data_IF_670134391983
#
_entry.id   IF_670134391983
#
_cell.length_a   1.000
_cell.length_b   1.000
_cell.length_c   1.000
_cell.angle_alpha   90.00
_cell.angle_beta   90.00
_cell.angle_gamma   90.00
#
_symmetry.space_group_name_H-M   'P 1'
#
loop_
_entity.id
_entity.type
_entity.pdbx_description
1 polymer ?
#
# COMPACT_ATOMS: atom_id res chain seq x y z
N UNK A 1 8.20 -10.89 9.64
CA UNK A 1 7.59 -11.92 8.78
C UNK A 1 6.26 -11.73 8.19
N UNK A 2 4.93 -11.94 8.89
CA UNK A 2 3.77 -11.25 8.72
C UNK A 2 3.75 -10.55 8.18
N UNK A 3 4.05 -8.92 9.11
CA UNK A 3 3.84 -7.72 8.13
C UNK A 3 3.84 -7.92 6.45
N UNK A 4 5.07 -8.52 6.23
CA UNK A 4 5.55 -7.99 4.65
C UNK A 4 4.24 -9.77 3.62
N UNK A 5 3.68 -10.45 4.47
CA UNK A 5 3.16 -11.03 3.54
C UNK A 5 1.93 -10.54 4.01
N UNK A 6 1.27 -10.39 5.07
CA UNK A 6 -0.02 -9.60 4.96
C UNK A 6 -0.05 -7.80 3.78
N UNK A 7 1.21 -7.26 3.80
CA UNK A 7 1.02 -6.19 2.14
C UNK A 7 1.17 -7.09 1.10
N UNK A 8 1.87 -7.72 1.24
CA UNK A 8 1.32 -8.15 -0.31
C UNK A 8 0.21 -9.09 -0.50
N UNK A 9 -0.33 -9.58 0.09
CA UNK A 9 -2.02 -9.80 -0.17
C UNK A 9 -2.52 -8.91 -0.08
N UNK A 10 -2.54 -7.53 0.71
CA UNK A 10 -3.71 -6.47 0.43
C UNK A 10 -3.22 -6.09 -0.81
N UNK A 11 -1.97 -5.36 -1.61
CA UNK A 11 -1.63 -4.96 -2.87
C UNK A 11 -1.68 -6.01 -4.00
N UNK A 12 -2.05 -7.09 -3.61
CA UNK A 12 -2.53 -8.19 -4.99
C UNK A 12 -4.03 -8.11 -5.15
N UNK A 13 -4.99 -8.19 -4.00
CA UNK A 13 -6.63 -7.85 -3.68
C UNK A 13 -6.80 -6.69 -4.01
N UNK A 14 -6.03 -5.21 -4.22
CA UNK A 14 -6.22 -3.93 -4.51
C UNK A 14 -6.25 -4.63 -5.98
N UNK A 15 -5.12 -5.18 -6.59
CA UNK A 15 -4.73 -4.92 -7.81
C UNK A 15 -5.96 -5.50 -8.73
N UNK A 16 -6.19 -6.80 -7.73
CA UNK A 16 -7.33 -7.42 -8.47
C UNK A 16 -8.56 -7.06 -8.73
N UNK A 17 -9.06 -6.17 -7.59
CA UNK A 17 -10.29 -4.98 -7.63
C UNK A 17 -10.20 -4.02 -8.49
N UNK A 18 -9.49 -3.45 -9.03
CA UNK A 18 -8.96 -3.10 -9.93
C UNK A 18 -9.00 -3.03 -11.50
N UNK A 19 -8.26 -4.71 -11.63
CA UNK A 19 -8.38 -5.28 -12.78
C UNK A 19 -9.48 -4.90 -14.28
N UNK A 20 -10.93 -4.46 -13.94
CA UNK A 20 -11.72 -4.11 -14.01
C UNK A 20 -11.48 -3.09 -15.01
N UNK A 21 -11.49 -1.91 -14.19
CA UNK A 21 -11.05 -0.52 -14.71
C UNK A 21 -9.72 -0.58 -15.51
N UNK A 22 -8.74 -1.07 -15.10
CA UNK A 22 -7.64 -0.52 -15.95
C UNK A 22 -8.11 -1.95 -17.63
N UNK A 23 -8.59 -2.76 -17.30
CA UNK A 23 -8.93 -3.48 -18.54
C UNK A 23 -9.43 -2.76 -19.59
N UNK A 24 -10.70 -2.13 -19.26
CA UNK A 24 -11.21 -1.09 -19.63
C UNK A 24 -10.66 0.49 -20.31
N UNK A 25 -9.71 1.08 -19.64
CA UNK A 25 -9.24 2.08 -19.57
C UNK A 25 -8.02 1.14 -21.07
N UNK A 26 -7.65 0.34 -20.88
CA UNK A 26 -6.43 -0.42 -21.76
C UNK A 26 -7.24 -0.74 -23.09
N UNK A 27 -8.51 -0.89 -23.58
CA UNK A 27 -9.51 -0.96 -24.61
C UNK A 27 -9.73 0.31 -24.90
N UNK A 28 -9.85 1.39 -24.28
CA UNK A 28 -9.86 2.46 -25.19
C UNK A 28 -9.17 3.00 -25.49
N UNK A 29 -7.14 2.52 -25.01
CA UNK A 29 -6.23 3.04 -25.70
C UNK A 29 -5.00 3.30 -24.79
N UNK A 30 -5.10 3.55 -23.37
CA UNK A 30 -4.86 3.71 -22.21
C UNK A 30 -3.15 3.24 -22.58
N UNK A 31 -1.91 3.54 -21.77
CA UNK A 31 -0.76 2.88 -22.35
C UNK A 31 -0.51 2.69 -21.39
N UNK A 32 0.12 0.86 -21.14
CA UNK A 32 1.16 0.71 -19.69
C UNK A 32 1.50 1.72 -18.88
N UNK A 33 2.45 2.95 -19.21
CA UNK A 33 2.95 3.62 -18.34
C UNK A 33 1.99 4.77 -17.68
N UNK A 34 0.90 5.18 -18.13
CA UNK A 34 -0.24 5.99 -17.33
C UNK A 34 -0.87 5.23 -16.39
N UNK A 35 -0.99 4.06 -16.51
CA UNK A 35 -1.56 3.08 -15.65
C UNK A 35 -0.91 2.90 -14.75
N UNK A 36 0.24 2.40 -14.55
CA UNK A 36 1.41 2.36 -13.68
C UNK A 36 1.50 3.30 -13.06
N UNK A 37 1.98 4.24 -13.52
CA UNK A 37 1.73 5.91 -12.55
C UNK A 37 0.56 5.63 -11.60
N UNK A 38 -0.96 6.10 -12.31
CA UNK A 38 -2.09 6.39 -11.63
C UNK A 38 -2.08 4.94 -9.98
N UNK A 39 -1.76 3.69 -10.54
CA UNK A 39 -1.90 3.08 -9.62
C UNK A 39 -0.14 2.58 -8.35
N UNK A 40 0.60 3.65 -8.95
CA UNK A 40 1.67 3.79 -7.59
C UNK A 40 1.31 5.06 -7.03
N UNK A 41 0.57 6.00 -7.99
CA UNK A 41 0.00 7.53 -7.17
C UNK A 41 -1.01 6.56 -5.93
N UNK A 42 -1.92 6.23 -6.61
CA UNK A 42 -3.38 5.52 -5.05
C UNK A 42 -1.81 5.02 -4.09
N UNK A 43 -1.46 3.78 -4.09
CA UNK A 43 -0.61 2.97 -3.46
C UNK A 43 -0.05 3.96 -2.55
N UNK A 44 0.79 5.56 -3.12
CA UNK A 44 1.44 5.89 -2.23
C UNK A 44 0.63 6.97 -1.56
N UNK A 45 -0.39 7.22 -1.93
CA UNK A 45 -1.50 7.92 -1.02
C UNK A 45 -2.01 7.00 0.39
N UNK A 46 -2.83 5.76 -0.04
CA UNK A 46 -2.89 4.82 1.20
C UNK A 46 -1.64 4.58 2.02
N UNK A 47 -0.45 4.38 1.77
CA UNK A 47 0.51 4.18 2.72
C UNK A 47 0.90 5.28 3.51
N UNK A 48 0.80 6.68 2.96
CA UNK A 48 1.18 7.93 3.64
C UNK A 48 0.28 8.20 4.53
N UNK A 49 -1.10 7.73 3.97
CA UNK A 49 -2.15 7.95 4.98
C UNK A 49 -2.20 6.91 6.47
N UNK A 50 -2.38 5.80 6.10
CA UNK A 50 -2.21 4.92 6.83
C UNK A 50 -0.65 5.10 8.00
N UNK A 51 0.12 5.53 7.13
CA UNK A 51 1.56 6.01 8.26
C UNK A 51 0.88 6.94 9.23
N UNK A 52 0.39 7.73 8.52
CA UNK A 52 -0.11 8.80 9.59
C UNK A 52 -1.01 8.40 10.60
N UNK A 53 -2.31 7.46 10.18
CA UNK A 53 -3.02 6.80 11.15
C UNK A 53 -2.29 6.19 12.14
N UNK A 54 -1.15 5.44 11.69
CA UNK A 54 0.08 4.48 12.81
C UNK A 54 0.65 5.31 13.85
N UNK A 55 1.15 6.64 13.38
CA UNK A 55 1.83 7.57 14.10
C UNK A 55 0.38 8.14 15.01
N UNK A 56 -0.74 8.58 14.90
CA UNK A 56 -1.60 9.07 15.79
C UNK A 56 -1.71 7.79 16.72
N UNK A 57 -2.12 6.95 16.45
CA UNK A 57 -2.50 5.47 17.16
C UNK A 57 -1.39 5.36 18.05
N UNK A 58 -0.36 5.04 17.91
CA UNK A 58 0.90 4.73 18.51
C UNK A 58 0.84 5.55 19.92
N UNK A 59 0.77 7.09 19.65
CA UNK A 59 0.85 8.24 20.92
C UNK A 59 -0.35 8.24 21.65
N UNK A 60 -1.33 8.13 21.02
CA UNK A 60 -2.97 7.28 21.51
C UNK A 60 -2.58 6.42 22.74
N UNK A 61 -1.80 5.32 22.14
CA UNK A 61 -1.76 4.45 23.31
C UNK A 61 -0.59 4.31 24.41
N UNK A 62 -0.14 5.34 23.67
CA UNK A 62 1.57 5.52 24.88
C UNK A 62 0.60 6.23 25.81
N UNK A 63 0.03 7.50 25.55
CA UNK A 63 -0.96 7.87 26.65
C UNK A 63 -1.87 7.36 27.42
N UNK A 64 -2.40 6.29 26.95
CA UNK A 64 -3.07 5.11 27.54
C UNK A 64 -2.30 4.36 28.43
N UNK A 65 -1.25 3.56 28.16
CA UNK A 65 -0.56 2.91 29.01
C UNK A 65 0.44 3.46 30.05
N UNK A 66 0.51 4.83 29.62
CA UNK A 66 0.57 5.53 30.82
C UNK A 66 0.29 5.99 32.51
N UNK A 67 -1.04 6.34 31.77
CA UNK A 67 -2.43 5.99 33.02
C UNK A 67 -2.42 4.43 33.65
N UNK A 68 -1.95 3.33 33.05
CA UNK A 68 -2.60 2.39 33.49
C UNK A 68 -1.36 1.62 33.67
N UNK A 69 -0.14 1.91 33.47
CA UNK A 69 0.63 1.09 33.75
C UNK A 69 1.92 1.29 34.39
N UNK A 70 1.89 2.87 34.36
CA UNK A 70 3.22 3.59 35.27
C UNK A 70 4.63 3.08 34.46
N UNK A 71 4.60 2.67 33.65
CA UNK A 71 5.71 2.14 32.91
C UNK A 71 6.38 3.76 32.03
N UNK A 72 7.44 4.55 31.72
CA UNK A 72 7.11 5.36 30.75
C UNK A 72 7.73 5.09 29.85
N UNK A 73 6.74 4.92 28.20
CA UNK A 73 7.07 4.79 27.00
C UNK A 73 7.17 6.03 25.89
N UNK A 74 9.29 6.39 25.91
CA UNK A 74 9.33 7.07 25.20
C UNK A 74 9.47 6.32 23.61
N UNK A 75 8.63 7.08 23.13
CA UNK A 75 7.90 7.27 21.75
C UNK A 75 9.33 8.19 21.07
N UNK A 76 10.30 8.05 20.42
CA UNK A 76 11.61 8.86 19.65
C UNK A 76 11.41 8.79 18.52
N UNK A 77 10.95 9.87 18.04
CA UNK A 77 10.53 10.78 16.52
C UNK A 77 11.08 10.06 15.69
N UNK A 78 12.73 9.98 16.09
CA UNK A 78 13.31 9.75 15.06
C UNK A 78 13.21 8.18 14.12
N UNK A 79 12.96 7.13 15.28
CA UNK A 79 12.18 5.96 14.64
C UNK A 79 10.99 5.65 13.85
N UNK A 80 9.79 6.59 14.51
CA UNK A 80 8.86 6.58 13.77
C UNK A 80 9.02 7.33 12.13
N UNK A 81 9.95 8.22 11.93
CA UNK A 81 10.38 8.44 10.53
C UNK A 81 11.07 7.43 9.98
N UNK A 82 11.73 6.85 10.43
CA UNK A 82 12.67 5.83 9.91
C UNK A 82 11.84 4.48 9.42
N UNK A 83 10.37 3.85 10.17
CA UNK A 83 9.56 2.77 9.74
C UNK A 83 8.60 3.33 9.02
N UNK A 84 8.35 4.53 8.89
CA UNK A 84 7.57 5.24 7.81
C UNK A 84 8.41 5.21 6.32
N UNK A 85 9.34 5.28 6.09
CA UNK A 85 10.48 5.70 5.14
C UNK A 85 10.60 3.88 4.83
N UNK A 86 10.79 3.09 5.67
CA UNK A 86 11.36 1.57 5.32
C UNK A 86 9.74 1.06 4.88
N UNK A 87 8.44 1.20 5.25
CA UNK A 87 7.20 1.14 4.94
C UNK A 87 6.68 1.41 3.39
N UNK A 88 7.19 2.77 3.40
CA UNK A 88 7.37 3.40 2.01
C UNK A 88 8.28 2.71 0.94
N UNK A 89 8.98 2.41 0.92
CA UNK A 89 9.82 1.56 0.20
C UNK A 89 9.77 0.13 -0.18
N UNK A 90 9.49 -0.49 1.11
CA UNK A 90 8.83 -2.05 0.76
C UNK A 90 7.69 -2.10 0.12
N UNK A 91 7.07 -0.87 -0.03
CA UNK A 91 5.31 -0.83 -0.96
C UNK A 91 5.21 -0.53 -1.76
N UNK A 92 6.58 0.20 -2.15
CA UNK A 92 6.79 0.78 -3.88
C UNK A 92 7.41 -0.58 -4.09
N UNK A 93 8.07 -1.20 -3.86
CA UNK A 93 9.07 -2.41 -4.29
C UNK A 93 8.06 -3.40 -4.55
N UNK A 94 7.31 -3.82 -3.80
CA UNK A 94 6.02 -5.17 -3.66
C UNK A 94 5.20 -4.47 -4.93
N UNK A 95 4.92 -3.36 -5.31
CA UNK A 95 4.10 -2.88 -5.95
C UNK A 95 3.97 -2.91 -7.18
N UNK A 96 6.06 -2.10 -7.62
CA UNK A 96 6.67 -2.68 -8.88
C UNK A 96 6.44 -3.75 -9.37
N UNK A 97 6.25 -4.64 -8.78
CA UNK A 97 6.81 -6.26 -8.87
C UNK A 97 5.45 -6.88 -9.36
N UNK A 98 4.36 -6.80 -8.66
CA UNK A 98 2.71 -6.86 -9.06
C UNK A 98 2.61 -6.10 -10.39
N UNK A 99 2.85 -5.25 -10.28
CA UNK A 99 2.08 -4.11 -11.63
C UNK A 99 2.82 -4.59 -12.47
N UNK A 100 4.38 -4.95 -12.70
CA UNK A 100 4.92 -5.75 -14.03
C UNK A 100 4.45 -7.28 -14.39
N UNK A 101 4.12 -8.03 -13.25
CA UNK A 101 3.14 -9.02 -14.05
C UNK A 101 1.63 -9.12 -14.32
N UNK A 102 0.93 -7.70 -14.34
CA UNK A 102 0.02 -7.90 -14.69
C UNK A 102 -0.35 -6.66 -16.13
N UNK A 103 0.85 -5.59 -16.43
CA UNK A 103 1.07 -5.27 -17.94
C UNK A 103 1.54 -6.61 -18.75
N UNK A 104 1.60 -7.75 -18.65
CA UNK A 104 1.29 -8.57 -19.33
C UNK A 104 0.35 -9.70 -19.65
N UNK A 105 -0.97 -9.34 -18.86
CA UNK A 105 -1.89 -9.79 -18.88
C UNK A 105 -3.30 -9.63 -20.53
N UNK A 106 -3.52 -10.40 -21.45
CA UNK A 106 -4.56 -9.64 -22.03
C UNK A 106 -5.77 -9.41 -21.53
N UNK A 107 -5.96 -7.88 -21.74
CA UNK A 107 -7.36 -7.40 -21.04
C UNK A 107 -8.24 -7.69 -21.66
N UNK A 108 -8.82 -8.49 -22.71
CA UNK A 108 -10.05 -9.35 -22.93
C UNK A 108 -10.33 -10.17 -22.01
N UNK A 109 -9.48 -11.28 -22.23
CA UNK A 109 -9.58 -12.24 -21.07
C UNK A 109 -9.69 -11.84 -19.35
N UNK A 110 -9.42 -10.87 -19.09
CA UNK A 110 -9.68 -10.24 -17.87
C UNK A 110 -10.81 -9.61 -17.70
N UNK A 111 -11.76 -9.30 -18.63
CA UNK A 111 -13.16 -8.93 -18.58
C UNK A 111 -14.27 -9.53 -18.60
N UNK A 112 -13.81 -11.14 -19.22
CA UNK A 112 -14.83 -12.39 -19.64
C UNK A 112 -14.62 -13.11 -18.17
N UNK A 113 -13.89 -13.17 -17.05
CA UNK A 113 -13.59 -13.54 -16.07
C UNK A 113 -14.35 -12.81 -14.53
N UNK A 114 -14.60 -11.33 -15.18
CA UNK A 114 -15.52 -10.46 -14.02
C UNK A 114 -17.12 -10.00 -14.58
#
# INVERSE_FOLDING_TARGET
MIIGISLVGLVSTFIDRRKGNISLCFLVGATKKELLIELLLELILVVLVSGMIGIVSSYAIVLFNGNMLGVPINLSFGYSLLLILCQFIMTLFITVLLAKKYTKMNPIAILSEV
#
